data_IF_201778433300
#
_entry.id   IF_201778433300
#
_cell.length_a   1.000
_cell.length_b   1.000
_cell.length_c   1.000
_cell.angle_alpha   90.00
_cell.angle_beta   90.00
_cell.angle_gamma   90.00
#
_symmetry.space_group_name_H-M   'P 1'
#
loop_
_entity.id
_entity.type
_entity.pdbx_description
1 polymer ?
#
# COMPACT_ATOMS: atom_id res chain seq x y z
N UNK A 1 5.20 -3.98 -42.13
CA UNK A 1 4.45 -4.71 -40.71
C UNK A 1 3.36 -3.75 -40.57
N UNK A 2 2.25 -4.63 -40.49
CA UNK A 2 0.92 -3.86 -40.05
C UNK A 2 0.80 -3.29 -38.76
N UNK A 3 0.94 -1.84 -38.66
CA UNK A 3 0.27 -1.29 -37.44
C UNK A 3 -1.14 -1.79 -36.87
N UNK A 4 -0.54 -2.92 -36.08
CA UNK A 4 -2.11 -3.26 -35.16
C UNK A 4 -2.31 -2.31 -34.22
N UNK A 5 -3.43 -1.23 -34.28
CA UNK A 5 -3.61 -0.09 -33.84
C UNK A 5 -4.83 -0.68 -32.71
N UNK A 6 -4.52 -0.82 -31.36
CA UNK A 6 -6.00 -2.06 -30.83
C UNK A 6 -6.80 -1.43 -30.78
N UNK A 7 -8.05 -2.64 -31.56
CA UNK A 7 -9.46 -2.26 -31.58
C UNK A 7 -10.13 -1.53 -30.13
N UNK A 8 -10.97 -0.69 -30.46
CA UNK A 8 -11.59 0.06 -29.56
C UNK A 8 -12.62 -0.76 -28.72
N UNK A 9 -12.69 -0.94 -27.49
CA UNK A 9 -13.48 -1.59 -26.88
C UNK A 9 -14.75 -2.49 -27.78
N UNK A 10 -15.81 -1.20 -28.34
CA UNK A 10 -16.86 -1.63 -29.00
C UNK A 10 -17.50 -1.81 -27.43
N UNK A 11 -18.11 -0.50 -26.81
CA UNK A 11 -18.64 0.08 -25.82
C UNK A 11 -20.28 0.20 -26.36
N UNK A 12 -20.44 0.66 -28.04
CA UNK A 12 -21.43 0.72 -28.49
C UNK A 12 -23.34 -0.05 -28.20
N UNK A 13 -22.64 -1.29 -28.44
CA UNK A 13 -23.03 -2.29 -28.69
C UNK A 13 -23.18 -3.40 -26.99
N UNK A 14 -22.05 -2.91 -26.08
CA UNK A 14 -22.20 -3.69 -25.10
C UNK A 14 -21.30 -2.51 -23.87
N UNK A 15 -22.88 -2.82 -22.47
CA UNK A 15 -23.69 -3.72 -22.10
C UNK A 15 -24.59 -3.83 -23.26
N UNK A 16 -25.53 -4.88 -23.38
CA UNK A 16 -26.83 -4.98 -23.66
C UNK A 16 -27.46 -4.29 -22.83
N UNK A 17 -28.72 -3.53 -23.24
CA UNK A 17 -29.98 -3.16 -22.27
C UNK A 17 -30.23 -4.24 -21.10
N UNK A 18 -30.18 -5.30 -21.33
CA UNK A 18 -30.71 -6.28 -19.99
C UNK A 18 -29.21 -6.43 -18.95
N UNK A 19 -28.39 -6.18 -19.79
CA UNK A 19 -26.89 -6.64 -18.82
C UNK A 19 -26.91 -4.79 -17.71
N UNK A 20 -27.03 -3.64 -18.34
CA UNK A 20 -27.53 -2.82 -17.60
C UNK A 20 -28.53 -2.64 -17.02
N UNK A 21 -30.00 -3.09 -17.02
CA UNK A 21 -30.94 -3.44 -15.80
C UNK A 21 -30.72 -4.07 -14.68
N UNK A 22 -29.49 -5.43 -15.18
CA UNK A 22 -29.38 -6.03 -14.09
C UNK A 22 -28.05 -5.27 -13.21
N UNK A 23 -27.30 -4.33 -13.67
CA UNK A 23 -26.12 -3.81 -12.68
C UNK A 23 -27.09 -2.67 -11.92
N UNK A 24 -27.88 -2.18 -12.45
CA UNK A 24 -28.83 -0.87 -12.01
C UNK A 24 -29.39 -1.75 -10.66
N UNK A 25 -30.11 -2.60 -11.33
CA UNK A 25 -30.98 -3.45 -9.90
C UNK A 25 -29.55 -3.99 -9.02
N UNK A 26 -28.74 -3.96 -8.99
CA UNK A 26 -27.59 -5.06 -8.09
C UNK A 26 -26.77 -3.85 -7.39
N UNK A 27 -27.18 -2.45 -8.09
CA UNK A 27 -26.66 -1.17 -7.11
C UNK A 27 -27.35 -1.06 -6.10
N UNK A 28 -28.80 -0.87 -6.41
CA UNK A 28 -30.08 -0.27 -5.73
C UNK A 28 -29.37 0.79 -4.99
N UNK A 29 -29.99 1.72 -5.88
CA UNK A 29 -29.24 3.02 -5.64
C UNK A 29 -27.86 3.68 -4.66
N UNK A 30 -27.36 2.53 -4.49
CA UNK A 30 -25.80 2.97 -3.83
C UNK A 30 -24.84 3.13 -5.15
N UNK A 31 -24.52 4.60 -4.96
CA UNK A 31 -23.84 5.38 -6.13
C UNK A 31 -22.13 5.00 -6.27
N UNK A 32 -22.03 4.44 -5.02
CA UNK A 32 -20.60 3.81 -5.15
C UNK A 32 -20.50 2.36 -5.12
N UNK A 33 -21.50 1.74 -5.17
CA UNK A 33 -21.20 -0.11 -5.65
C UNK A 33 -21.45 0.44 -7.58
N UNK A 34 -22.51 1.04 -8.12
CA UNK A 34 -22.24 1.33 -9.22
C UNK A 34 -20.97 2.07 -9.80
N UNK A 35 -20.25 3.15 -8.98
CA UNK A 35 -19.22 3.88 -9.92
C UNK A 35 -18.19 2.65 -9.39
N UNK A 36 -17.61 1.76 -8.40
CA UNK A 36 -16.78 0.83 -7.75
C UNK A 36 -17.04 -0.18 -9.21
N UNK A 37 -18.19 -0.56 -9.23
CA UNK A 37 -18.42 -1.62 -10.71
C UNK A 37 -18.21 -1.44 -11.84
N UNK A 38 -18.63 -0.36 -12.27
CA UNK A 38 -18.31 0.03 -13.67
C UNK A 38 -16.56 0.23 -13.81
N UNK A 39 -15.90 0.71 -12.70
CA UNK A 39 -14.56 0.93 -12.81
C UNK A 39 -13.57 -0.26 -13.01
N UNK A 40 -14.49 -1.03 -12.17
CA UNK A 40 -13.57 -2.22 -12.10
C UNK A 40 -14.15 -3.21 -13.38
N UNK A 41 -15.02 -3.05 -14.22
CA UNK A 41 -15.23 -3.79 -15.66
C UNK A 41 -14.45 -2.71 -16.23
N UNK A 42 -14.55 -1.78 -16.26
CA UNK A 42 -13.65 -1.02 -17.44
C UNK A 42 -12.11 -1.76 -17.27
N UNK A 43 -11.13 -1.80 -16.15
CA UNK A 43 -10.14 -2.31 -15.88
C UNK A 43 -9.72 -3.74 -16.00
N UNK A 44 -10.82 -4.53 -15.70
CA UNK A 44 -10.65 -6.18 -16.40
C UNK A 44 -11.23 -6.18 -17.93
N UNK A 45 -11.37 -5.00 -18.54
CA UNK A 45 -11.62 -5.04 -20.17
C UNK A 45 -10.18 -4.10 -20.55
N UNK A 46 -9.72 -3.74 -20.06
CA UNK A 46 -8.52 -3.27 -20.30
C UNK A 46 -7.03 -3.89 -20.28
N UNK A 47 -7.82 -4.85 -19.48
CA UNK A 47 -6.18 -5.73 -19.46
C UNK A 47 -6.46 -6.99 -19.86
N UNK A 48 -7.36 -7.63 -19.77
CA UNK A 48 -7.94 -8.79 -20.87
C UNK A 48 -8.51 -8.52 -22.27
N UNK A 49 -9.11 -7.68 -22.30
CA UNK A 49 -9.70 -7.15 -24.04
C UNK A 49 -11.18 -7.29 -23.96
N UNK A 50 -11.53 -7.41 -24.93
CA UNK A 50 -13.35 -7.94 -25.02
C UNK A 50 -13.61 -9.25 -24.81
N UNK A 51 -12.35 -10.30 -24.82
CA UNK A 51 -12.69 -11.37 -23.96
C UNK A 51 -13.55 -11.80 -22.83
N UNK A 52 -13.14 -10.90 -21.55
CA UNK A 52 -13.67 -10.88 -20.42
C UNK A 52 -15.23 -10.56 -20.08
N UNK A 53 -15.31 -9.83 -21.35
CA UNK A 53 -16.63 -8.96 -20.66
C UNK A 53 -17.98 -9.76 -20.65
N UNK A 54 -18.04 -11.49 -20.81
CA UNK A 54 -19.11 -12.25 -20.72
C UNK A 54 -18.85 -13.03 -18.97
N UNK A 55 -17.51 -13.17 -18.46
CA UNK A 55 -16.97 -13.46 -17.47
C UNK A 55 -16.68 -12.39 -16.32
N UNK A 56 -16.29 -11.39 -16.60
CA UNK A 56 -16.65 -9.70 -15.95
C UNK A 56 -18.24 -9.46 -15.42
N UNK A 57 -19.12 -9.90 -16.27
CA UNK A 57 -20.78 -9.84 -16.04
C UNK A 57 -20.83 -11.01 -15.07
N UNK A 58 -20.69 -12.36 -15.44
CA UNK A 58 -20.81 -13.13 -14.82
C UNK A 58 -20.87 -13.17 -12.86
N UNK A 59 -19.40 -12.68 -13.22
CA UNK A 59 -18.70 -12.70 -11.32
C UNK A 59 -19.61 -11.55 -10.73
N UNK A 60 -20.01 -10.24 -11.32
CA UNK A 60 -20.75 -9.65 -10.35
C UNK A 60 -22.70 -9.74 -10.71
N UNK A 61 -23.01 -10.46 -11.59
CA UNK A 61 -23.98 -10.97 -11.31
C UNK A 61 -24.37 -11.91 -10.11
N UNK A 62 -23.86 -12.77 -10.16
CA UNK A 62 -23.90 -14.20 -9.13
C UNK A 62 -23.33 -13.62 -7.77
N UNK A 63 -23.09 -12.51 -7.11
CA UNK A 63 -23.17 -12.18 -6.17
C UNK A 63 -24.27 -12.24 -5.21
N UNK A 64 -23.78 -11.99 -3.86
CA UNK A 64 -25.16 -12.17 -3.09
C UNK A 64 -25.88 -11.11 -2.64
N UNK A 65 -26.62 -11.27 -1.29
CA UNK A 65 -26.95 -10.24 -0.49
C UNK A 65 -26.11 -9.49 0.66
N UNK A 66 -25.15 -8.44 0.27
CA UNK A 66 -24.17 -8.02 1.07
C UNK A 66 -23.60 -6.98 -0.05
N UNK A 67 -24.51 -6.03 -0.66
CA UNK A 67 -23.85 -5.80 -2.17
C UNK A 67 -22.45 -5.10 -2.17
N UNK A 68 -22.22 -4.28 -1.29
CA UNK A 68 -20.65 -3.24 -1.17
C UNK A 68 -19.56 -4.42 -0.71
N UNK A 69 -20.07 -5.27 0.68
CA UNK A 69 -18.62 -5.91 1.01
C UNK A 69 -18.59 -6.96 0.00
N UNK A 70 -19.54 -7.65 -0.96
CA UNK A 70 -19.29 -8.39 -1.63
C UNK A 70 -18.61 -8.00 -2.93
N UNK A 71 -19.29 -6.71 -3.55
CA UNK A 71 -17.94 -6.06 -4.46
C UNK A 71 -16.58 -6.47 -3.79
N UNK A 72 -16.15 -5.57 -3.02
CA UNK A 72 -15.08 -5.73 -1.77
C UNK A 72 -14.19 -7.04 -2.52
N UNK A 73 -15.09 -7.59 -1.96
CA UNK A 73 -14.13 -9.52 -1.72
C UNK A 73 -14.29 -9.89 -3.09
N UNK A 74 -14.84 -9.17 -4.20
CA UNK A 74 -14.66 -9.86 -5.65
C UNK A 74 -13.33 -9.09 -6.17
N UNK A 75 -13.06 -7.29 -5.48
CA UNK A 75 -12.29 -6.50 -6.22
C UNK A 75 -10.71 -7.28 -5.47
N UNK A 76 -10.39 -7.67 -4.12
CA UNK A 76 -9.68 -8.61 -3.36
C UNK A 76 -9.53 -9.92 -4.13
N UNK A 77 -10.24 -10.64 -4.17
CA UNK A 77 -10.17 -12.50 -4.95
C UNK A 77 -10.22 -12.23 -6.45
N UNK A 78 -10.63 -10.75 -7.23
CA UNK A 78 -10.10 -11.18 -8.69
C UNK A 78 -8.70 -10.63 -8.90
N UNK A 79 -7.82 -10.67 -7.65
CA UNK A 79 -6.29 -9.99 -8.02
C UNK A 79 -5.60 -11.37 -7.65
N UNK A 80 -6.38 -12.44 -7.24
CA UNK A 80 -6.15 -13.92 -6.90
C UNK A 80 -6.04 -14.50 -8.13
N UNK A 81 -7.12 -14.79 -8.88
CA UNK A 81 -7.19 -15.34 -10.21
C UNK A 81 -6.70 -15.01 -11.24
N UNK A 82 -5.55 -14.49 -11.59
CA UNK A 82 -4.51 -14.30 -12.80
C UNK A 82 -4.00 -15.89 -13.53
N UNK A 83 -3.55 -16.67 -12.75
CA UNK A 83 -3.59 -17.79 -13.15
C UNK A 83 -4.41 -19.41 -12.73
N UNK A 84 -5.27 -19.20 -13.91
CA UNK A 84 -5.58 -20.72 -14.14
C UNK A 84 -4.96 -21.69 -14.36
N UNK A 85 -4.00 -22.14 -13.78
CA UNK A 85 -2.88 -23.54 -14.13
C UNK A 85 -2.05 -23.86 -13.24
N UNK A 86 -1.69 -22.94 -11.83
CA UNK A 86 -0.81 -23.48 -10.94
C UNK A 86 -0.65 -23.11 -9.74
N UNK A 87 -0.86 -23.92 -9.15
CA UNK A 87 -0.89 -23.04 -7.53
C UNK A 87 0.29 -22.25 -7.01
N UNK A 88 1.14 -21.75 -7.68
CA UNK A 88 2.41 -20.41 -7.29
C UNK A 88 2.31 -19.86 -6.20
N UNK A 89 2.22 -21.00 -4.86
CA UNK A 89 1.88 -20.30 -3.72
C UNK A 89 2.54 -19.27 -2.89
N UNK A 90 3.82 -19.42 -4.20
CA UNK A 90 5.02 -17.84 -3.33
C UNK A 90 4.73 -16.96 -4.13
N UNK A 91 4.07 -16.90 -5.80
CA UNK A 91 3.05 -15.71 -5.88
C UNK A 91 2.22 -15.17 -5.52
N UNK A 92 1.25 -16.54 -4.55
CA UNK A 92 -0.26 -15.51 -4.01
C UNK A 92 0.28 -14.89 -2.74
N UNK A 93 1.58 -15.21 -1.87
CA UNK A 93 2.08 -14.92 -0.81
C UNK A 93 2.33 -13.71 -1.60
N UNK A 94 3.29 -13.38 -2.16
CA UNK A 94 3.89 -12.10 -2.57
C UNK A 94 3.33 -11.06 -2.92
N UNK A 95 1.97 -11.42 -3.68
CA UNK A 95 0.69 -10.52 -3.62
C UNK A 95 0.17 -10.28 -2.54
N UNK A 96 0.13 -11.40 -1.67
CA UNK A 96 -1.00 -10.65 0.00
C UNK A 96 -0.33 -9.65 0.49
N UNK A 97 1.03 -9.99 0.53
CA UNK A 97 2.06 -9.46 1.26
C UNK A 97 2.62 -7.89 0.73
N UNK A 98 2.78 -7.53 -0.31
CA UNK A 98 2.47 -6.59 -0.80
C UNK A 98 0.98 -5.84 -0.96
N UNK A 99 0.26 -6.50 -1.05
CA UNK A 99 -1.01 -5.92 -0.97
C UNK A 99 -1.26 -5.17 0.29
N UNK A 100 -0.64 -6.19 1.79
CA UNK A 100 -0.80 -5.55 3.17
C UNK A 100 0.55 -4.14 2.93
N UNK A 101 1.40 -4.59 2.70
CA UNK A 101 2.48 -3.13 2.44
C UNK A 101 1.70 -2.12 1.85
N UNK A 102 1.24 -2.17 0.60
CA UNK A 102 0.79 -0.85 0.18
C UNK A 102 -0.52 -0.17 0.48
N UNK A 103 -1.44 -1.09 0.64
CA UNK A 103 -2.68 -0.61 1.44
C UNK A 103 -2.83 -0.12 2.80
N UNK A 104 -1.75 -0.98 3.17
CA UNK A 104 -1.65 -0.28 5.07
C UNK A 104 -0.57 0.50 5.01
N UNK A 105 0.06 0.73 3.82
CA UNK A 105 1.01 2.18 4.09
C UNK A 105 -0.02 3.50 3.52
N UNK A 106 -0.44 3.60 2.71
CA UNK A 106 -1.74 4.21 2.06
C UNK A 106 -2.68 4.43 3.55
N UNK A 107 -3.50 3.36 4.11
CA UNK A 107 -3.87 3.79 4.81
C UNK A 107 -3.40 4.80 6.27
N UNK A 108 -2.01 4.49 6.43
CA UNK A 108 -1.81 4.93 7.74
C UNK A 108 -0.48 6.31 7.28
N UNK A 109 -0.91 7.19 5.94
CA UNK A 109 0.21 7.95 5.57
C UNK A 109 -0.27 9.69 6.82
N UNK A 110 0.73 9.72 6.96
CA UNK A 110 0.21 11.05 7.98
C UNK A 110 -0.29 12.54 6.64
N UNK A 111 0.47 12.23 5.93
CA UNK A 111 -0.13 13.51 4.70
C UNK A 111 -0.53 13.10 3.40
N UNK A 112 -1.03 13.04 2.51
CA UNK A 112 -1.61 12.60 1.23
C UNK A 112 0.07 12.56 0.11
N UNK A 113 -0.03 11.22 -0.25
CA UNK A 113 1.48 11.01 -1.38
C UNK A 113 1.13 10.97 -2.83
N UNK A 114 1.67 11.04 -3.74
CA UNK A 114 0.71 10.90 -5.12
C UNK A 114 1.19 9.35 -5.28
N UNK A 115 0.95 8.62 -6.35
CA UNK A 115 0.90 7.58 -6.87
C UNK A 115 2.79 7.01 -7.07
N UNK A 116 3.13 8.19 -7.77
CA UNK A 116 4.65 8.09 -7.93
C UNK A 116 5.69 8.48 -6.70
N UNK A 117 5.11 9.24 -5.60
CA UNK A 117 5.63 9.08 -4.44
C UNK A 117 6.06 8.13 -3.30
N UNK A 118 4.22 7.61 -3.55
CA UNK A 118 4.13 5.94 -3.18
C UNK A 118 5.30 4.64 -3.63
N UNK A 119 5.28 4.75 -5.00
CA UNK A 119 5.90 3.69 -5.68
C UNK A 119 7.82 4.09 -4.86
N UNK A 120 8.54 5.38 -5.08
CA UNK A 120 9.19 5.48 -4.51
C UNK A 120 9.46 5.43 -3.29
N UNK A 121 8.32 5.48 -1.77
CA UNK A 121 8.46 5.09 -0.76
C UNK A 121 8.95 3.80 -0.61
N UNK A 122 8.05 3.25 -1.87
CA UNK A 122 7.46 1.10 -1.57
C UNK A 122 8.40 0.52 -2.09
N UNK A 123 9.65 1.46 -2.56
CA UNK A 123 11.23 0.74 -3.42
C UNK A 123 11.93 -0.33 -2.58
N UNK A 124 11.23 -0.55 -1.57
CA UNK A 124 11.79 -1.77 -0.44
C UNK A 124 11.29 -2.90 -1.35
N UNK A 125 10.18 -2.83 -1.94
CA UNK A 125 9.52 -3.81 -2.76
C UNK A 125 9.96 -4.46 -4.08
N UNK A 126 10.43 -5.77 -4.14
CA UNK A 126 10.93 -5.63 -5.68
C UNK A 126 10.02 -6.11 -6.55
N UNK A 127 10.57 -5.18 -7.74
CA UNK A 127 9.75 -5.14 -8.89
C UNK A 127 9.34 -6.36 -9.50
N UNK A 128 10.06 -7.10 -9.22
CA UNK A 128 9.53 -8.61 -9.70
C UNK A 128 9.24 -9.66 -8.93
N UNK A 129 9.02 -9.55 -7.47
CA UNK A 129 8.10 -9.69 -6.68
C UNK A 129 6.85 -9.14 -6.28
N UNK A 130 6.52 -8.02 -6.83
CA UNK A 130 5.52 -6.87 -6.81
C UNK A 130 5.82 -5.95 -7.58
N UNK A 131 4.68 -5.52 -8.70
CA UNK A 131 4.65 -4.13 -9.19
C UNK A 131 3.61 -3.25 -8.54
N UNK A 132 4.15 -2.76 -7.52
CA UNK A 132 3.04 -1.38 -6.60
C UNK A 132 2.31 -0.45 -7.83
N UNK A 133 3.01 -0.05 -8.92
CA UNK A 133 2.27 0.82 -10.15
C UNK A 133 1.03 0.04 -10.52
N UNK A 134 1.51 -1.31 -10.99
CA UNK A 134 0.17 -1.98 -11.99
C UNK A 134 -0.53 -2.42 -10.53
N UNK A 135 -0.67 -2.63 -9.40
CA UNK A 135 -1.46 -2.92 -8.70
C UNK A 135 -2.32 -1.86 -8.27
N UNK A 136 -1.59 -1.00 -7.64
CA UNK A 136 -2.32 1.01 -8.06
C UNK A 136 -3.68 1.22 -8.70
N UNK A 137 -2.90 0.62 -10.36
CA UNK A 137 -4.04 0.80 -11.46
C UNK A 137 -5.44 -0.31 -11.48
N UNK A 138 -4.96 -1.14 -10.82
CA UNK A 138 -5.87 -2.66 -10.94
C UNK A 138 -7.19 -1.82 -9.54
N UNK A 139 -6.16 -1.36 -8.36
CA UNK A 139 -6.77 -1.15 -7.47
C UNK A 139 -7.78 0.41 -7.49
N UNK A 140 -7.53 1.18 -8.91
CA UNK A 140 -8.21 2.44 -9.13
C UNK A 140 -9.54 3.11 -8.62
N UNK A 141 -10.40 1.62 -9.10
CA UNK A 141 -11.99 1.81 -8.86
C UNK A 141 -11.95 1.95 -7.28
N UNK A 142 -11.03 2.11 -6.11
CA UNK A 142 -11.48 2.13 -5.11
C UNK A 142 -10.34 3.33 -3.95
N UNK A 143 -9.62 3.13 -5.03
CA UNK A 143 -7.90 4.19 -4.41
C UNK A 143 -7.76 5.69 -5.13
N UNK A 144 -8.95 5.72 -6.32
CA UNK A 144 -8.98 7.33 -7.06
C UNK A 144 -9.97 7.47 -7.27
N UNK A 145 -10.46 8.48 -6.88
CA UNK A 145 -11.55 8.76 -7.52
C UNK A 145 -11.82 9.47 -8.34
N UNK A 146 -12.49 9.91 -9.15
CA UNK A 146 -12.51 10.67 -10.51
C UNK A 146 -11.38 10.43 -11.95
N UNK A 147 -11.37 11.37 -12.67
CA UNK A 147 -10.61 11.30 -13.74
C UNK A 147 -9.51 12.23 -13.80
N UNK A 148 -8.56 11.56 -13.37
CA UNK A 148 -7.50 12.89 -13.14
C UNK A 148 -6.65 11.64 -14.42
N UNK A 149 -6.09 13.35 -15.00
CA UNK A 149 -5.29 13.52 -16.43
C UNK A 149 -4.02 12.32 -16.94
N UNK A 150 -3.69 12.47 -15.27
CA UNK A 150 -2.08 11.50 -14.49
C UNK A 150 -2.48 10.46 -13.68
N UNK A 151 -2.25 9.37 -13.75
CA UNK A 151 -2.35 8.14 -12.83
C UNK A 151 -1.12 8.30 -11.82
N UNK A 152 -0.03 8.67 -12.16
CA UNK A 152 1.30 8.92 -11.67
C UNK A 152 1.12 9.98 -10.38
N UNK A 153 0.38 11.18 -11.35
CA UNK A 153 0.67 12.53 -10.39
C UNK A 153 -0.89 12.46 -9.78
N UNK A 154 -1.62 11.46 -9.84
CA UNK A 154 -2.42 11.01 -8.89
C UNK A 154 -2.64 10.46 -7.10
N UNK A 155 -3.38 11.41 -6.37
CA UNK A 155 -3.22 11.23 -4.82
C UNK A 155 -3.87 9.64 -4.36
N UNK A 156 -3.52 8.48 -4.38
CA UNK A 156 -4.73 7.92 -3.94
C UNK A 156 -5.92 8.08 -2.64
N UNK A 157 -6.90 8.13 -2.60
CA UNK A 157 -7.96 8.21 -1.54
C UNK A 157 -8.69 7.27 -1.82
N UNK A 158 -8.67 6.79 -0.24
CA UNK A 158 -9.57 5.30 -0.22
C UNK A 158 -10.71 5.91 0.18
N UNK A 159 -12.07 5.27 -0.49
CA UNK A 159 -13.23 5.74 -0.51
C UNK A 159 -13.39 4.83 1.43
N UNK A 160 -14.18 5.55 2.15
CA UNK A 160 -14.73 5.29 3.63
C UNK A 160 -15.32 3.91 4.01
N UNK A 161 -15.84 3.67 2.89
CA UNK A 161 -16.25 1.98 2.99
C UNK A 161 -15.31 1.16 2.52
N UNK A 162 -14.61 1.13 2.21
CA UNK A 162 -13.81 0.49 1.79
C UNK A 162 -12.75 0.14 2.99
N UNK A 163 -12.09 1.46 3.02
CA UNK A 163 -11.43 1.39 4.61
C UNK A 163 -12.00 0.50 5.57
N UNK A 164 -13.41 1.45 5.88
CA UNK A 164 -14.22 0.63 7.05
C UNK A 164 -14.62 -1.19 6.56
N UNK A 165 -14.10 -1.55 5.42
CA UNK A 165 -14.25 -3.09 5.28
C UNK A 165 -13.42 -3.57 5.81
N UNK A 166 -11.78 -2.96 5.10
CA UNK A 166 -10.36 -3.76 5.02
C UNK A 166 -10.17 -3.53 6.32
N UNK A 167 -10.63 -2.95 7.41
CA UNK A 167 -10.55 -3.12 8.83
C UNK A 167 -11.28 -4.05 9.72
N UNK A 168 -12.40 -4.05 9.24
CA UNK A 168 -13.47 -4.76 9.21
C UNK A 168 -13.72 -6.52 9.46
N UNK A 169 -14.35 -7.17 10.39
CA UNK A 169 -14.40 -8.78 10.19
C UNK A 169 -15.45 -9.21 9.00
N UNK A 170 -15.77 -8.56 8.35
CA UNK A 170 -16.49 -8.42 6.86
C UNK A 170 -15.25 -8.87 5.71
N UNK A 171 -14.05 -8.44 5.96
CA UNK A 171 -13.19 -8.70 4.95
C UNK A 171 -12.43 -10.34 5.18
N UNK A 172 -12.23 -10.75 4.16
CA UNK A 172 -11.73 -12.17 4.65
C UNK A 172 -10.19 -11.80 5.17
N UNK A 173 -9.64 -12.79 6.56
CA UNK A 173 -8.95 -12.52 7.55
C UNK A 173 -7.28 -12.21 6.46
N UNK A 174 -6.92 -12.39 5.34
CA UNK A 174 -5.90 -12.25 4.68
C UNK A 174 -5.62 -11.07 3.82
N UNK A 175 -6.76 -10.51 3.69
CA UNK A 175 -7.01 -8.94 3.65
C UNK A 175 -7.15 -8.15 4.51
N UNK A 176 -6.83 -8.38 5.94
CA UNK A 176 -7.33 -7.38 6.90
C UNK A 176 -6.28 -6.31 7.26
N UNK A 177 -6.30 -5.17 7.20
CA UNK A 177 -4.82 -4.09 8.08
C UNK A 177 -4.80 -4.53 9.37
N UNK A 178 -3.79 -4.32 9.63
CA UNK A 178 -3.59 -4.30 11.13
C UNK A 178 -2.53 -2.50 11.07
N UNK A 179 -3.25 -1.68 11.73
CA UNK A 179 -2.78 -0.33 11.96
C UNK A 179 -1.29 -0.28 12.33
N UNK A 180 -0.58 -0.90 13.62
CA UNK A 180 0.57 -1.12 13.87
C UNK A 180 1.63 -1.84 13.21
N UNK A 181 0.77 -3.13 12.55
CA UNK A 181 1.96 -3.30 11.48
C UNK A 181 2.12 -2.58 10.34
N UNK A 182 1.07 -1.94 9.73
CA UNK A 182 1.06 -0.65 8.87
C UNK A 182 2.20 0.18 9.05
N UNK A 183 1.79 0.90 10.40
CA UNK A 183 2.86 1.69 10.94
C UNK A 183 4.71 1.24 11.01
N UNK A 184 4.18 -0.11 11.31
CA UNK A 184 6.12 -0.42 11.48
C UNK A 184 6.03 -0.70 9.64
N UNK A 185 5.71 -1.28 8.75
CA UNK A 185 6.20 -1.62 7.81
C UNK A 185 6.54 0.10 7.53
N UNK A 186 5.54 0.73 7.29
CA UNK A 186 5.57 1.97 6.70
C UNK A 186 6.75 3.00 6.77
N UNK A 187 7.07 2.60 8.42
CA UNK A 187 8.18 2.92 9.23
C UNK A 187 9.58 2.47 8.67
N UNK A 188 9.54 1.67 8.11
CA UNK A 188 11.43 0.06 7.44
C UNK A 188 10.96 1.00 6.02
N UNK A 189 10.23 0.99 5.60
CA UNK A 189 10.19 1.68 4.34
C UNK A 189 10.51 3.09 4.46
N UNK A 190 10.47 3.84 5.02
CA UNK A 190 10.43 5.33 5.10
C UNK A 190 12.52 5.12 5.55
N UNK A 191 13.09 4.35 6.31
CA UNK A 191 14.18 3.75 7.02
C UNK A 191 15.18 3.91 5.15
N UNK A 192 14.87 2.72 4.41
CA UNK A 192 15.12 2.54 3.88
C UNK A 192 15.78 3.29 2.66
N UNK A 193 14.39 4.39 2.42
CA UNK A 193 14.55 5.42 1.38
C UNK A 193 15.38 6.44 2.15
N UNK A 194 15.74 6.56 3.00
CA UNK A 194 16.82 7.44 3.52
C UNK A 194 18.23 6.87 3.77
N UNK A 195 18.33 5.73 3.90
CA UNK A 195 19.97 5.04 4.24
C UNK A 195 20.27 5.06 2.19
N UNK A 196 19.53 4.57 1.43
CA UNK A 196 19.77 4.46 -0.21
C UNK A 196 20.03 6.10 -0.63
N UNK A 197 18.96 6.77 -0.31
CA UNK A 197 19.12 8.36 -0.38
C UNK A 197 21.16 8.84 0.28
N UNK A 198 21.23 8.20 1.42
CA UNK A 198 22.59 9.00 2.33
C UNK A 198 23.72 8.17 0.92
N UNK A 199 23.66 6.95 0.97
CA UNK A 199 24.22 5.87 0.35
C UNK A 199 24.90 6.16 -1.11
N UNK A 200 23.65 6.98 -1.95
CA UNK A 200 23.89 7.60 -3.72
C UNK A 200 24.14 8.66 -3.70
N UNK A 201 24.48 9.55 -2.47
CA UNK A 201 24.49 11.52 -2.84
C UNK A 201 22.70 11.66 -3.15
N UNK A 202 21.75 11.36 -2.91
CA UNK A 202 20.51 11.83 -3.41
C UNK A 202 19.78 12.57 -2.50
N UNK A 203 18.24 13.32 -3.29
CA UNK A 203 17.47 13.71 -2.57
C UNK A 203 16.78 12.94 -1.53
N UNK A 204 16.38 12.30 -0.50
CA UNK A 204 15.60 11.45 0.29
C UNK A 204 14.18 12.15 -0.07
N UNK A 205 12.68 11.10 0.01
CA UNK A 205 11.35 11.42 -0.44
C UNK A 205 11.63 12.26 1.32
N UNK A 206 10.83 13.36 0.89
CA UNK A 206 10.75 14.39 1.93
C UNK A 206 10.17 13.64 3.35
N UNK A 207 9.02 13.34 2.94
CA UNK A 207 7.91 12.48 3.57
C UNK A 207 8.59 11.59 4.81
N UNK A 208 9.49 10.41 3.69
CA UNK A 208 9.97 9.25 4.78
C UNK A 208 10.92 9.84 5.87
N UNK A 209 11.86 11.15 5.58
CA UNK A 209 12.95 12.08 6.49
C UNK A 209 12.12 13.05 7.51
N UNK A 210 10.67 13.21 7.44
CA UNK A 210 9.84 13.73 8.29
C UNK A 210 9.02 12.61 9.15
N UNK A 211 8.94 11.72 8.62
CA UNK A 211 7.79 10.81 9.27
C UNK A 211 8.08 9.69 9.64
N UNK A 212 9.33 9.07 8.92
CA UNK A 212 9.51 7.69 9.97
C UNK A 212 9.59 7.23 11.21
N UNK A 213 10.09 8.27 12.26
CA UNK A 213 10.35 7.99 13.63
C UNK A 213 8.59 8.32 14.60
N UNK A 214 7.83 8.67 13.53
CA UNK A 214 6.35 9.25 14.22
C UNK A 214 5.23 7.50 13.94
N UNK A 215 5.59 6.90 12.36
CA UNK A 215 5.28 5.30 12.47
C UNK A 215 5.62 5.04 13.22
N UNK A 216 6.97 4.78 13.60
CA UNK A 216 8.26 3.63 14.29
C UNK A 216 7.08 3.97 15.70
N UNK A 217 6.82 5.09 16.11
CA UNK A 217 6.45 5.52 17.56
C UNK A 217 4.43 4.80 17.71
N UNK A 218 3.99 5.18 16.68
CA UNK A 218 2.59 4.64 16.62
C UNK A 218 2.53 3.13 16.04
N UNK A 219 3.51 2.32 15.84
CA UNK A 219 3.75 1.49 15.28
C UNK A 219 3.77 0.32 16.83
N UNK A 220 4.69 0.97 17.84
CA UNK A 220 4.63 0.55 19.48
C UNK A 220 3.53 0.87 19.96
N UNK A 221 2.82 1.80 19.69
CA UNK A 221 1.85 1.98 20.75
C UNK A 221 0.64 0.80 19.69
N UNK A 222 0.66 0.95 19.05
CA UNK A 222 -0.11 -0.24 18.45
C UNK A 222 0.09 -1.90 18.54
N UNK A 223 1.26 -1.72 19.71
CA UNK A 223 1.44 -3.19 20.22
C UNK A 223 2.77 -3.76 19.23
N UNK A 224 3.36 -3.30 18.05
CA UNK A 224 4.11 -3.96 17.61
C UNK A 224 5.38 -4.57 18.43
N UNK A 225 5.56 -5.85 18.14
CA UNK A 225 7.07 -6.21 18.69
C UNK A 225 8.18 -6.10 17.73
N UNK A 226 9.20 -5.95 17.74
CA UNK A 226 10.33 -6.22 16.27
C UNK A 226 11.40 -6.34 16.60
N UNK A 227 10.40 -7.98 16.37
CA UNK A 227 11.81 -8.95 15.90
C UNK A 227 12.63 -9.04 14.92
N UNK A 228 12.16 -8.28 13.73
CA UNK A 228 12.18 -7.78 12.31
C UNK A 228 13.95 -7.61 12.53
N UNK A 229 14.82 -8.51 11.96
CA UNK A 229 16.36 -8.13 12.60
C UNK A 229 16.41 -7.09 11.07
N UNK A 230 15.99 -7.00 9.96
CA UNK A 230 15.95 -5.87 8.72
C UNK A 230 16.16 -4.68 9.46
N UNK A 231 15.00 -4.10 10.57
CA UNK A 231 14.87 -3.36 11.17
C UNK A 231 15.87 -2.89 11.80
N UNK A 232 16.19 -3.86 12.71
CA UNK A 232 17.36 -3.38 13.42
C UNK A 232 18.98 -2.89 13.19
N UNK A 233 18.84 -3.73 11.87
CA UNK A 233 20.04 -3.52 10.81
C UNK A 233 20.25 -2.18 9.87
N UNK A 234 18.55 -1.66 9.73
CA UNK A 234 18.49 -0.40 9.37
C UNK A 234 18.94 0.73 10.23
N UNK A 235 18.64 0.70 11.73
CA UNK A 235 18.80 1.75 12.91
C UNK A 235 20.58 1.87 12.73
N UNK A 236 21.44 0.87 13.26
CA UNK A 236 22.86 0.31 12.82
C UNK A 236 22.90 1.52 11.46
N UNK A 237 22.16 1.31 10.35
CA UNK A 237 23.32 2.17 9.14
C UNK A 237 22.52 3.54 9.09
N UNK A 238 21.62 4.29 10.11
CA UNK A 238 20.75 5.32 10.46
C UNK A 238 22.04 6.15 10.76
N UNK A 239 23.01 5.54 11.36
CA UNK A 239 24.55 6.45 12.13
C UNK A 239 25.17 6.48 11.40
N UNK A 240 25.57 6.26 10.22
CA UNK A 240 26.49 6.35 9.38
C UNK A 240 26.77 7.63 8.76
N UNK A 241 27.81 8.38 9.10
CA UNK A 241 27.45 10.17 8.24
C UNK A 241 27.01 10.59 7.51
N UNK A 242 27.15 9.74 6.21
CA UNK A 242 26.22 10.36 4.88
C UNK A 242 25.03 9.90 5.14
N UNK A 243 24.29 9.37 6.06
CA UNK A 243 22.96 9.17 6.12
C UNK A 243 22.72 9.85 7.15
N UNK A 244 23.46 10.27 8.36
CA UNK A 244 23.00 11.56 9.11
C UNK A 244 22.83 13.06 8.15
N UNK A 245 23.43 13.33 7.30
CA UNK A 245 23.32 14.31 6.89
C UNK A 245 21.70 14.44 5.97
N UNK A 246 21.23 13.70 6.03
CA UNK A 246 20.10 13.54 5.13
C UNK A 246 18.77 13.44 6.04
N UNK A 247 18.86 12.82 7.22
CA UNK A 247 17.76 13.15 8.36
C UNK A 247 17.56 14.17 9.08
N UNK A 248 19.10 14.65 9.38
CA UNK A 248 19.16 15.81 10.30
C UNK A 248 18.97 17.16 9.69
N UNK A 249 18.12 16.77 9.03
CA UNK A 249 17.85 18.21 8.45
C UNK A 249 16.20 18.55 9.23
N UNK A 250 15.72 17.85 10.01
CA UNK A 250 14.39 17.55 10.97
C UNK A 250 14.31 18.56 11.94
N UNK A 251 13.50 18.55 12.49
CA UNK A 251 12.97 18.81 14.07
C UNK A 251 13.59 17.73 15.05
N UNK A 252 15.09 17.94 15.19
CA UNK A 252 15.73 16.94 15.94
C UNK A 252 14.75 16.33 17.17
N UNK A 253 14.27 17.46 17.76
CA UNK A 253 13.99 17.21 19.25
C UNK A 253 13.01 16.05 19.06
N UNK A 254 11.52 16.14 17.96
CA UNK A 254 11.06 15.25 18.39
C UNK A 254 11.11 14.24 17.82
N UNK A 255 11.86 13.89 16.75
CA UNK A 255 12.73 12.97 16.43
C UNK A 255 13.22 12.24 17.43
N UNK A 256 13.98 13.26 18.36
CA UNK A 256 14.52 12.08 19.46
C UNK A 256 13.71 11.44 20.42
N UNK A 257 12.27 12.51 21.21
CA UNK A 257 11.52 12.07 21.26
C UNK A 257 10.56 10.53 21.46
N UNK A 258 10.60 11.07 20.04
CA UNK A 258 9.14 9.57 19.31
C UNK A 258 10.57 8.35 19.02
N UNK A 259 11.54 8.38 18.37
CA UNK A 259 13.09 7.39 18.97
C UNK A 259 12.76 6.78 19.99
N UNK A 260 13.56 7.68 20.95
CA UNK A 260 13.67 7.24 22.27
C UNK A 260 12.72 6.53 22.89
N UNK A 261 11.10 6.82 22.67
CA UNK A 261 9.85 6.20 23.12
C UNK A 261 10.14 5.14 22.79
N UNK A 262 9.91 4.72 21.38
CA UNK A 262 9.98 3.93 20.57
C UNK A 262 10.86 2.58 20.66
N UNK A 263 12.08 3.01 20.99
CA UNK A 263 13.43 2.35 21.52
C UNK A 263 12.74 1.97 22.55
N UNK A 264 12.55 2.87 23.79
CA UNK A 264 12.39 2.29 24.88
C UNK A 264 10.94 1.03 25.03
N UNK A 265 9.90 1.00 24.45
CA UNK A 265 9.13 0.14 23.87
C UNK A 265 9.44 -1.04 23.76
N UNK A 266 10.10 -0.79 22.45
CA UNK A 266 10.94 -2.13 21.75
C UNK A 266 12.14 -2.88 22.69
N UNK A 267 12.94 -1.88 23.26
CA UNK A 267 13.62 -2.78 24.31
C UNK A 267 13.18 -3.68 25.49
N UNK A 268 11.67 -2.85 26.14
CA UNK A 268 11.40 -3.45 27.12
C UNK A 268 10.73 -4.87 26.83
N UNK A 269 10.21 -5.18 25.07
CA UNK A 269 9.93 -6.32 25.22
C UNK A 269 10.93 -7.48 25.24
N UNK A 270 12.71 -6.98 24.61
CA UNK A 270 13.71 -8.04 24.44
C UNK A 270 15.03 -7.68 25.14
N UNK A 271 15.85 -8.06 26.17
CA UNK A 271 17.01 -8.18 26.63
C UNK A 271 17.75 -8.63 25.34
N UNK A 272 18.09 -7.95 24.69
CA UNK A 272 19.22 -7.95 23.37
C UNK A 272 20.42 -6.81 23.54
N UNK A 273 21.22 -7.10 24.52
CA UNK A 273 22.61 -6.70 24.67
C UNK A 273 22.79 -5.62 23.32
N UNK A 274 23.19 -6.12 22.29
CA UNK A 274 23.31 -5.74 20.92
C UNK A 274 22.35 -4.87 20.32
N UNK A 275 21.45 -5.25 20.44
CA UNK A 275 20.48 -4.46 19.65
C UNK A 275 20.20 -3.14 20.68
N UNK A 276 20.38 -3.54 22.09
CA UNK A 276 20.67 -1.78 22.82
C UNK A 276 21.35 -1.30 22.91
N UNK A 277 22.95 -1.57 21.89
CA UNK A 277 23.67 -1.02 21.99
C UNK A 277 23.52 -0.23 20.70
N UNK A 278 22.93 -0.88 19.76
CA UNK A 278 22.55 -0.37 18.38
C UNK A 278 22.03 1.31 18.74
N UNK A 279 20.78 1.20 19.21
CA UNK A 279 20.45 1.89 19.42
C UNK A 279 20.54 3.17 20.49
N UNK A 280 21.32 3.29 22.08
CA UNK A 280 21.95 4.00 22.63
C UNK A 280 23.07 4.94 21.54
N UNK A 281 23.28 3.91 20.69
CA UNK A 281 24.68 4.82 20.02
C UNK A 281 23.78 5.97 18.90
N UNK A 282 22.54 5.36 18.08
CA UNK A 282 21.71 6.19 17.63
C UNK A 282 21.14 7.66 18.72
N UNK A 283 20.60 7.13 19.45
CA UNK A 283 20.60 8.35 20.36
C UNK A 283 21.38 9.48 20.54
N UNK A 284 22.79 8.54 21.13
CA UNK A 284 23.91 9.23 21.33
C UNK A 284 24.33 10.54 20.40
N UNK A 285 24.43 9.81 18.76
CA UNK A 285 24.59 10.73 17.82
C UNK A 285 23.11 12.06 17.66
N UNK A 286 22.30 11.75 17.79
CA UNK A 286 21.09 12.68 17.58
C UNK A 286 21.25 13.11 19.12
N UNK A 287 21.84 13.73 20.16
CA UNK A 287 21.80 14.28 20.97
C UNK A 287 22.84 15.24 20.80
N UNK A 288 24.42 14.93 20.29
CA UNK A 288 25.38 15.50 19.85
C UNK A 288 24.87 16.40 18.48
N UNK A 289 23.58 16.58 17.79
CA UNK A 289 23.31 17.18 17.02
C UNK A 289 22.07 17.95 16.90
N UNK A 290 22.16 17.92 17.91
CA UNK A 290 20.83 18.85 19.10
C UNK A 290 21.44 19.97 19.47
N UNK A 291 23.40 19.78 20.30
CA UNK A 291 23.69 20.95 21.27
C UNK A 291 24.38 21.39 20.30
#
# INVERSE_FOLDING_TARGET
MKNITPKKPGWENWPSPGDLQELCNKADGLFHYAATALHWIEGQIRQDGTAARKQVFKNLTQMGVGLLDDLYRLILTSVENIDVGAPDTDRRTNRLLGFQHVIGTILVLDEPLTICQITTLLADISEDDFDVTNFLEQFRSVLVPGTTTSFEEATPQMHKSFHDYIMGESAPTEFRIHTGHAHFVTARSCLEVIIRAGSQSRVAVEYSVQHWYKHLRKAVEGGVTCEDERMWNLFGEMVEEAVIGIWATTDLLDLFMDVAAAGWGLLKQHANEDKMQGMSNMLMKATVLVS
#
